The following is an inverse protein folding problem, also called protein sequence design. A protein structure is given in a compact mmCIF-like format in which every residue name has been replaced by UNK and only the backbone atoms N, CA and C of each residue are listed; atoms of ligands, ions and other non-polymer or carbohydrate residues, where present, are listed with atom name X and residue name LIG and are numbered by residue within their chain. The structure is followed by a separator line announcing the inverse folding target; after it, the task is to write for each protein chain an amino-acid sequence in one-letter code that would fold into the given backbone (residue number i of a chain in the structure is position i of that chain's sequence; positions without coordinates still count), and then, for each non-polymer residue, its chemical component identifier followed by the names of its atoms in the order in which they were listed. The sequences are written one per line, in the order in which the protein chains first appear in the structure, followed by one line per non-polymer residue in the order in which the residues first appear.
data_IF_725995645925
#
_entry.id   IF_725995645925
#
_cell.length_a   1.000
_cell.length_b   1.000
_cell.length_c   1.000
_cell.angle_alpha   90.00
_cell.angle_beta   90.00
_cell.angle_gamma   90.00
#
_symmetry.space_group_name_H-M   'P 1'
#
loop_
_entity.id
_entity.type
_entity.pdbx_description
1 polymer ?
#
# COMPACT_ATOMS: atom_id res chain seq x y z
N UNK A 1 -12.96 -3.26 -4.62
CA UNK A 1 -13.18 -2.04 -5.97
C UNK A 1 -11.89 -2.64 -6.79
N UNK A 2 -11.03 -2.09 -5.79
CA UNK A 2 -9.84 -2.54 -6.49
C UNK A 2 -9.48 -3.89 -7.36
N UNK A 3 -9.85 -4.97 -6.63
CA UNK A 3 -9.97 -6.77 -7.01
C UNK A 3 -10.09 -7.03 -8.19
N UNK A 4 -11.77 -6.24 -8.29
CA UNK A 4 -12.36 -6.37 -9.65
C UNK A 4 -11.59 -5.66 -10.89
N UNK A 5 -10.97 -4.31 -10.98
CA UNK A 5 -10.40 -4.06 -11.88
C UNK A 5 -8.95 -4.54 -11.69
N UNK A 6 -8.16 -5.14 -10.96
CA UNK A 6 -7.11 -6.05 -11.36
C UNK A 6 -7.28 -7.31 -11.48
N UNK A 7 -8.54 -7.74 -11.67
CA UNK A 7 -8.78 -9.17 -12.56
C UNK A 7 -9.36 -8.28 -13.89
N UNK A 8 -9.71 -7.60 -14.02
CA UNK A 8 -9.70 -7.15 -15.19
C UNK A 8 -8.80 -7.01 -16.15
N UNK A 9 -7.71 -6.16 -15.50
CA UNK A 9 -6.26 -5.58 -15.87
C UNK A 9 -5.76 -7.05 -16.29
N UNK A 10 -5.86 -8.17 -15.43
CA UNK A 10 -5.21 -9.72 -15.72
C UNK A 10 -6.08 -10.39 -17.22
N UNK A 11 -7.31 -10.10 -16.90
CA UNK A 11 -7.98 -10.79 -18.15
C UNK A 11 -7.54 -9.91 -19.02
N UNK A 12 -7.13 -8.68 -19.41
CA UNK A 12 -6.62 -7.90 -21.15
C UNK A 12 -5.95 -8.20 -20.95
N UNK A 13 -4.42 -8.15 -19.90
CA UNK A 13 -3.17 -8.94 -20.31
C UNK A 13 -2.80 -10.36 -21.24
N UNK A 14 -4.14 -11.31 -20.68
CA UNK A 14 -3.16 -12.58 -21.15
C UNK A 14 -4.76 -12.18 -22.74
N UNK A 15 -5.03 -11.27 -23.07
CA UNK A 15 -5.46 -11.40 -24.85
C UNK A 15 -3.96 -11.42 -25.88
N UNK A 16 -3.91 -12.23 -26.64
CA UNK A 16 -3.22 -12.17 -27.67
C UNK A 16 -2.84 -10.27 -27.87
N UNK A 17 -1.54 -9.99 -28.08
CA UNK A 17 -1.28 -8.91 -28.39
C UNK A 17 -0.14 -8.93 -29.51
N UNK A 18 -0.23 -7.89 -30.53
CA UNK A 18 0.45 -8.09 -31.76
C UNK A 18 1.71 -7.57 -31.40
N UNK A 19 2.36 -7.05 -30.49
CA UNK A 19 3.28 -6.38 -29.69
C UNK A 19 3.49 -6.01 -28.35
N UNK A 20 5.09 -6.06 -27.37
CA UNK A 20 5.35 -6.37 -26.38
C UNK A 20 4.55 -4.75 -25.26
N UNK A 21 4.23 -3.85 -26.31
CA UNK A 21 3.64 -2.65 -25.24
C UNK A 21 2.79 -2.74 -24.88
N UNK A 22 1.63 -3.57 -25.26
CA UNK A 22 0.53 -3.53 -24.62
C UNK A 22 0.65 -4.69 -23.12
N UNK A 23 1.12 -5.45 -23.32
CA UNK A 23 1.65 -6.27 -21.68
C UNK A 23 2.20 -5.34 -20.65
N UNK A 24 2.82 -4.55 -21.27
CA UNK A 24 4.19 -3.86 -20.46
C UNK A 24 2.84 -2.63 -19.88
N UNK A 25 2.03 -2.08 -20.60
CA UNK A 25 1.57 -1.10 -20.19
C UNK A 25 0.44 -1.42 -19.20
N UNK A 26 -0.05 -2.63 -19.13
CA UNK A 26 -1.59 -3.67 -18.33
C UNK A 26 -0.53 -3.78 -17.07
N UNK A 27 0.62 -4.36 -16.97
CA UNK A 27 1.17 -4.74 -16.00
C UNK A 27 1.50 -3.23 -15.12
N UNK A 28 2.02 -1.81 -15.62
CA UNK A 28 1.95 -0.86 -15.23
C UNK A 28 0.59 -0.31 -14.10
N UNK A 29 0.09 -0.64 -15.29
CA UNK A 29 -1.72 -0.61 -14.32
C UNK A 29 -1.97 -0.71 -13.24
N UNK A 30 -1.89 -2.24 -13.64
CA UNK A 30 -2.21 -3.14 -12.35
C UNK A 30 -1.01 -2.31 -10.85
N UNK A 31 -0.08 -2.34 -11.02
CA UNK A 31 0.88 -1.93 -10.22
C UNK A 31 0.18 -0.40 -9.66
N UNK A 32 0.33 0.32 -10.43
CA UNK A 32 -0.48 2.01 -10.45
C UNK A 32 -1.73 1.61 -9.30
N UNK A 33 -2.81 0.90 -10.04
CA UNK A 33 -4.13 0.56 -9.12
C UNK A 33 -4.15 0.19 -8.03
N UNK A 34 -2.65 -1.03 -7.73
CA UNK A 34 -2.37 -1.42 -6.09
C UNK A 34 -2.26 -0.84 -5.34
N UNK A 35 -1.19 0.61 -5.75
CA UNK A 35 -0.78 1.67 -5.12
C UNK A 35 -1.69 2.60 -4.52
N UNK A 36 -2.41 2.78 -5.62
CA UNK A 36 -3.36 4.07 -5.37
C UNK A 36 -4.62 3.19 -4.05
N UNK A 37 -5.09 2.29 -4.12
CA UNK A 37 -5.60 1.72 -2.91
C UNK A 37 -4.86 1.69 -1.89
N UNK A 38 -3.24 1.33 -1.96
CA UNK A 38 -2.62 1.02 -0.75
C UNK A 38 -2.62 2.56 0.22
N UNK A 39 -2.81 4.09 -0.75
CA UNK A 39 -3.11 4.95 -0.19
C UNK A 39 -4.38 5.60 0.66
N UNK A 40 -5.12 4.98 -0.02
CA UNK A 40 -6.91 5.06 0.39
C UNK A 40 -6.85 4.42 1.42
N UNK A 41 -6.23 3.24 1.54
CA UNK A 41 -6.51 2.15 2.59
C UNK A 41 -5.81 2.72 3.86
N UNK A 42 -4.45 2.99 3.95
CA UNK A 42 -3.81 4.00 4.71
C UNK A 42 -4.81 5.18 5.50
N UNK A 43 -5.34 6.18 4.10
CA UNK A 43 -6.05 7.40 4.86
C UNK A 43 -7.21 6.57 5.41
N UNK A 44 -8.03 5.21 5.21
CA UNK A 44 -8.83 4.97 5.83
C UNK A 44 -8.64 4.55 7.12
N UNK A 45 -7.80 3.91 7.24
CA UNK A 45 -6.87 3.44 8.46
C UNK A 45 -7.04 4.51 9.47
N UNK A 46 -5.76 5.51 9.50
CA UNK A 46 -5.55 6.37 10.19
C UNK A 46 -6.99 7.32 10.31
N UNK A 47 -8.22 7.72 9.67
CA UNK A 47 -9.40 8.08 10.00
C UNK A 47 -9.92 7.12 11.18
N UNK A 48 -9.56 5.60 11.12
CA UNK A 48 -10.33 5.11 12.56
C UNK A 48 -9.82 5.15 13.38
N UNK A 49 -8.40 5.12 13.22
CA UNK A 49 -7.53 5.70 14.37
C UNK A 49 -8.33 6.83 15.28
N UNK A 50 -8.21 7.82 13.93
CA UNK A 50 -8.70 9.29 14.93
C UNK A 50 -10.23 8.57 15.44
N UNK A 51 -11.32 8.64 14.83
CA UNK A 51 -12.59 8.31 15.27
C UNK A 51 -12.48 7.73 16.94
N UNK A 52 -11.11 6.86 16.98
CA UNK A 52 -11.06 6.16 18.12
C UNK A 52 -10.22 6.71 19.12
N UNK A 53 -9.61 8.07 18.95
CA UNK A 53 -8.86 8.55 20.00
C UNK A 53 -9.18 10.11 19.95
N UNK A 54 -8.88 10.78 19.02
CA UNK A 54 -8.90 12.40 19.02
C UNK A 54 -10.55 12.77 18.91
N UNK A 55 -11.24 12.52 17.86
CA UNK A 55 -12.82 12.50 17.38
C UNK A 55 -12.25 14.28 16.59
N UNK A 56 -11.53 14.54 16.15
CA UNK A 56 -10.95 15.82 14.99
C UNK A 56 -10.42 15.14 13.50
N UNK A 57 -11.39 14.61 12.62
CA UNK A 57 -11.51 14.56 11.37
C UNK A 57 -11.04 15.32 10.58
N UNK A 58 -11.69 16.67 10.87
CA UNK A 58 -11.00 17.59 10.00
C UNK A 58 -9.47 17.92 10.16
N UNK A 59 -9.38 17.94 10.98
CA UNK A 59 -7.81 18.03 11.92
C UNK A 59 -6.94 17.30 11.01
N UNK A 60 -7.27 16.06 11.43
CA UNK A 60 -6.26 14.98 10.99
C UNK A 60 -6.21 14.99 9.46
N UNK A 61 -7.44 15.42 8.71
CA UNK A 61 -7.73 14.98 6.87
C UNK A 61 -6.58 16.28 6.76
N UNK A 62 -6.39 17.49 6.85
CA UNK A 62 -5.86 19.04 7.00
C UNK A 62 -4.05 18.69 6.96
N UNK A 63 -4.07 17.80 8.13
CA UNK A 63 -2.48 18.23 9.06
C UNK A 63 -1.64 16.61 8.55
N UNK A 64 -2.72 15.74 8.28
CA UNK A 64 -2.09 14.12 8.29
C UNK A 64 -2.17 13.72 7.10
N UNK A 65 -3.25 13.61 6.70
CA UNK A 65 -3.74 12.51 5.60
C UNK A 65 -2.95 13.59 3.94
N UNK A 66 -3.78 14.64 4.03
CA UNK A 66 -3.29 15.16 2.74
C UNK A 66 -1.67 16.13 2.51
N UNK A 67 -1.02 15.81 4.08
CA UNK A 67 0.48 15.96 3.60
C UNK A 67 1.13 14.78 3.89
N UNK A 68 0.91 14.06 3.24
CA UNK A 68 1.60 12.74 3.03
C UNK A 68 0.78 12.11 1.30
N UNK A 69 2.07 11.67 0.52
CA UNK A 69 2.29 11.62 -0.51
C UNK A 69 2.70 10.05 -0.35
N UNK A 70 2.24 8.91 -0.36
CA UNK A 70 2.70 7.53 -0.52
C UNK A 70 2.60 6.91 0.96
N UNK A 71 3.01 5.51 0.48
CA UNK A 71 2.52 4.65 1.41
C UNK A 71 3.33 3.16 2.05
N UNK A 72 4.60 3.86 1.98
CA UNK A 72 5.80 3.01 2.75
C UNK A 72 5.42 2.56 3.99
N UNK A 73 5.45 2.03 4.71
CA UNK A 73 5.79 1.98 6.33
C UNK A 73 6.33 3.17 7.20
N UNK A 74 7.48 2.94 7.27
CA UNK A 74 8.40 3.85 7.91
C UNK A 74 8.24 5.13 7.42
N UNK A 75 8.04 5.81 6.24
CA UNK A 75 8.19 6.90 5.79
C UNK A 75 6.59 7.52 5.65
N UNK A 76 5.62 7.06 5.91
CA UNK A 76 4.17 7.36 5.45
C UNK A 76 3.54 7.00 6.71
N UNK A 77 2.89 5.49 6.69
CA UNK A 77 2.39 5.04 7.63
C UNK A 77 2.48 5.15 8.93
N UNK A 78 3.97 4.94 9.54
CA UNK A 78 4.37 5.34 10.93
C UNK A 78 4.26 6.24 11.94
N UNK A 79 5.13 7.87 10.27
CA UNK A 79 5.02 9.35 10.53
C UNK A 79 3.01 9.67 10.88
N UNK A 80 2.28 9.56 10.19
CA UNK A 80 0.90 9.41 10.27
C UNK A 80 0.33 9.30 11.47
N UNK A 81 0.77 7.81 11.40
CA UNK A 81 0.40 6.95 13.10
C UNK A 81 0.93 7.86 14.05
N UNK A 82 2.13 8.09 14.35
CA UNK A 82 2.35 8.88 15.39
C UNK A 82 1.71 9.85 15.99
N UNK A 83 1.58 11.31 14.60
CA UNK A 83 0.90 12.19 14.62
C UNK A 83 -0.28 12.29 15.30
N UNK A 84 -0.89 11.26 15.43
CA UNK A 84 -2.48 10.68 15.71
C UNK A 84 -2.71 10.12 16.95
N UNK A 85 -1.52 9.66 17.19
CA UNK A 85 -1.45 8.62 18.82
C UNK A 85 0.03 8.74 19.62
N UNK A 86 0.80 9.45 18.72
CA UNK A 86 2.08 9.45 19.70
C UNK A 86 2.88 8.06 19.04
N UNK A 87 4.41 8.30 19.78
CA UNK A 87 5.00 7.36 19.38
C UNK A 87 5.13 6.08 19.88
N UNK A 88 5.22 6.45 21.62
CA UNK A 88 4.81 5.34 22.41
C UNK A 88 3.41 4.47 21.94
N UNK A 89 2.58 4.84 21.55
CA UNK A 89 1.04 3.86 21.28
C UNK A 89 1.78 2.98 19.68
N UNK A 90 2.44 4.20 18.72
CA UNK A 90 2.62 3.36 17.76
C UNK A 90 3.32 2.12 18.29
N UNK A 91 4.39 2.81 19.16
CA UNK A 91 5.87 1.15 18.97
C UNK A 91 4.72 -0.04 19.55
N UNK A 92 3.90 0.29 20.29
CA UNK A 92 3.20 -1.00 21.48
C UNK A 92 2.27 -1.08 20.21
N UNK A 93 1.33 -0.69 19.18
CA UNK A 93 0.93 -1.40 18.34
C UNK A 93 1.66 -2.40 17.30
N UNK A 94 3.13 -1.71 17.14
CA UNK A 94 4.43 -3.02 16.54
C UNK A 94 4.32 -3.52 17.01
N UNK A 95 4.77 -3.43 18.01
CA UNK A 95 5.24 -5.11 19.07
C UNK A 95 3.96 -5.76 19.21
N UNK A 96 2.92 -5.43 19.53
CA UNK A 96 1.94 -6.08 19.78
C UNK A 96 1.46 -7.12 18.31
N UNK A 97 1.87 -6.00 17.53
CA UNK A 97 1.22 -6.96 15.93
C UNK A 97 2.52 -8.19 15.84
N UNK A 98 3.95 -7.89 16.27
CA UNK A 98 4.94 -8.56 16.23
C UNK A 98 4.90 -9.95 17.42
N UNK A 99 4.27 -9.56 17.99
CA UNK A 99 3.94 -10.85 18.65
C UNK A 99 2.69 -11.85 18.13
N UNK A 100 1.95 -10.83 17.54
CA UNK A 100 0.74 -12.17 17.50
C UNK A 100 0.29 -12.31 16.40
N UNK A 101 1.74 -12.08 14.97
CA UNK A 101 2.17 -12.13 13.73
C UNK A 101 3.80 -12.31 13.52
N UNK A 102 4.63 -13.42 14.10
CA UNK A 102 5.88 -13.16 13.82
C UNK A 102 6.44 -12.89 12.52
N UNK A 103 7.16 -11.73 12.28
CA UNK A 103 7.68 -11.95 10.88
C UNK A 103 6.93 -10.71 9.84
N UNK A 104 5.73 -10.90 10.25
CA UNK A 104 4.35 -9.99 9.18
C UNK A 104 4.89 -8.34 9.45
N UNK A 105 5.47 -8.06 10.44
CA UNK A 105 5.62 -6.59 10.51
C UNK A 105 6.51 -6.71 9.06
N UNK A 106 7.89 -6.83 9.11
CA UNK A 106 9.12 -7.34 8.08
C UNK A 106 8.35 -7.39 7.03
N UNK A 107 7.36 -8.32 6.63
CA UNK A 107 7.10 -8.48 5.48
C UNK A 107 6.08 -7.33 4.93
N UNK A 108 5.32 -7.22 5.73
CA UNK A 108 4.38 -5.44 5.27
C UNK A 108 5.43 -4.72 4.68
N UNK A 109 6.36 -4.15 5.76
CA UNK A 109 7.27 -2.85 5.52
C UNK A 109 8.13 -3.00 4.01
N UNK A 110 8.52 -4.24 3.83
CA UNK A 110 9.58 -5.37 2.71
C UNK A 110 8.58 -4.86 1.52
N UNK A 111 7.43 -5.06 1.82
CA UNK A 111 6.39 -5.79 0.69
C UNK A 111 5.95 -4.31 -0.10
N UNK A 112 5.41 -3.11 0.79
CA UNK A 112 5.10 -1.54 0.90
C UNK A 112 5.97 -0.85 0.12
N UNK A 113 7.34 -0.87 0.67
CA UNK A 113 8.85 -0.40 0.34
C UNK A 113 9.46 -0.91 -1.17
N UNK A 114 9.02 -2.44 -1.68
CA UNK A 114 9.04 -2.94 -2.86
C UNK A 114 8.52 -1.80 -4.13
N UNK A 115 7.01 -1.64 -3.66
CA UNK A 115 5.85 -1.39 -4.15
C UNK A 115 6.03 0.10 -4.42
N UNK A 116 6.56 0.59 -3.51
CA UNK A 116 6.65 2.39 -3.78
C UNK A 116 7.98 2.59 -4.46
N UNK A 117 8.62 1.96 -4.37
CA UNK A 117 10.17 1.92 -5.66
C UNK A 117 9.77 1.37 -7.31
N UNK A 118 8.65 0.83 -7.02
CA UNK A 118 8.21 0.26 -8.29
C UNK A 118 7.35 1.07 -9.18
N UNK A 119 6.47 1.58 -7.96
CA UNK A 119 5.30 3.21 -8.69
C UNK A 119 6.51 4.16 -8.76
N UNK A 120 7.51 4.33 -8.07
CA UNK A 120 8.16 5.90 -8.75
C UNK A 120 8.82 5.56 -9.86
N UNK A 121 9.70 4.42 -9.70
CA UNK A 121 9.92 4.19 -11.27
C UNK A 121 8.94 3.61 -12.27
N UNK A 122 8.20 3.48 -12.55
CA UNK A 122 6.83 3.66 -13.52
C UNK A 122 6.28 5.45 -13.75
N UNK A 123 6.60 6.05 -12.63
CA UNK A 123 6.06 7.40 -12.48
C UNK A 123 6.99 8.29 -13.12
N UNK A 124 8.03 8.03 -13.06
CA UNK A 124 9.15 9.26 -13.43
C UNK A 124 10.11 8.29 -14.86
N UNK A 125 9.23 7.04 -15.55
CA UNK A 125 10.49 6.62 -16.67
C UNK A 125 9.59 6.55 -17.74
N UNK A 126 9.82 7.70 -18.44
CA UNK A 126 9.62 7.78 -20.08
C UNK A 126 9.03 6.28 -20.88
N UNK A 127 8.20 5.60 -21.41
CA UNK A 127 8.24 4.77 -22.40
C UNK A 127 9.48 4.33 -23.35
N UNK A 128 10.07 5.41 -23.74
CA UNK A 128 11.36 5.13 -24.31
C UNK A 128 12.41 4.97 -23.60
N UNK A 129 12.37 5.13 -22.24
CA UNK A 129 13.65 5.33 -21.74
C UNK A 129 13.54 3.45 -21.20
N UNK A 130 12.47 2.89 -21.37
CA UNK A 130 12.11 1.62 -20.48
C UNK A 130 12.37 0.64 -21.71
N UNK A 131 11.96 0.92 -22.75
CA UNK A 131 12.14 -0.17 -23.96
C UNK A 131 13.71 -0.07 -24.68
N UNK A 132 14.83 1.21 -24.28
CA UNK A 132 15.83 1.09 -24.81
C UNK A 132 17.07 0.41 -23.96
N UNK A 133 16.33 0.01 -22.70
CA UNK A 133 16.78 -1.04 -21.59
C UNK A 133 15.88 -2.51 -21.48
N UNK A 134 16.25 -2.96 -22.63
CA UNK A 134 16.02 -4.48 -22.48
C UNK A 134 15.67 -5.54 -21.65
N UNK A 135 15.67 -4.64 -20.08
CA UNK A 135 15.61 -5.97 -19.09
C UNK A 135 14.57 -5.58 -17.97
N UNK A 136 13.54 -4.93 -18.12
CA UNK A 136 12.41 -4.65 -16.95
C UNK A 136 11.69 -5.55 -17.14
N UNK A 137 12.19 -6.74 -16.05
CA UNK A 137 11.19 -7.71 -15.60
C UNK A 137 9.95 -6.74 -15.06
N UNK A 138 8.72 -6.58 -15.74
CA UNK A 138 7.90 -5.84 -15.10
C UNK A 138 7.14 -7.07 -14.62
N UNK A 139 6.36 -7.63 -13.17
CA UNK A 139 5.45 -8.34 -12.93
C UNK A 139 4.14 -8.01 -13.56
N UNK A 140 3.68 -9.39 -13.79
CA UNK A 140 2.58 -9.76 -14.37
C UNK A 140 1.24 -9.39 -13.55
N UNK A 141 0.18 -8.40 -14.33
CA UNK A 141 -0.83 -8.42 -13.31
C UNK A 141 -1.45 -9.60 -12.39
N UNK A 142 -1.26 -10.84 -12.94
CA UNK A 142 -1.27 -11.89 -11.32
C UNK A 142 -0.73 -11.88 -10.28
N UNK A 143 0.70 -11.53 -10.38
CA UNK A 143 1.60 -11.24 -9.35
C UNK A 143 0.89 -10.13 -8.10
N UNK A 144 0.60 -8.42 -9.18
CA UNK A 144 0.10 -7.98 -8.27
C UNK A 144 -1.06 -8.21 -7.97
N UNK A 145 -2.11 -9.45 -8.21
CA UNK A 145 -3.68 -9.70 -7.58
C UNK A 145 -3.32 -10.51 -6.56
N UNK A 146 -1.87 -11.53 -6.62
CA UNK A 146 -0.97 -11.96 -5.27
C UNK A 146 -0.61 -11.33 -4.34
N UNK A 147 0.14 -10.05 -4.78
CA UNK A 147 0.36 -9.28 -3.48
C UNK A 147 -0.87 -8.14 -2.93
N UNK A 148 -1.95 -7.92 -3.53
CA UNK A 148 -2.65 -7.24 -2.88
C UNK A 148 -3.81 -8.49 -1.78
N UNK A 149 -3.73 -9.35 -2.24
CA UNK A 149 -4.72 -11.00 -1.54
C UNK A 149 -3.71 -10.76 0.13
N UNK A 150 -2.74 -10.82 -0.41
CA UNK A 150 -1.41 -10.59 1.01
C UNK A 150 -1.68 -9.50 1.88
N UNK A 151 -1.18 -8.57 1.25
CA UNK A 151 -1.63 -7.59 1.79
C UNK A 151 -3.08 -7.29 2.35
N UNK A 152 -4.17 -7.31 1.93
CA UNK A 152 -5.49 -7.06 2.47
C UNK A 152 -5.09 -7.86 3.90
N UNK A 153 -4.65 -8.81 3.87
CA UNK A 153 -4.43 -9.94 4.94
C UNK A 153 -3.80 -9.43 6.14
N UNK A 154 -2.92 -8.88 5.54
CA UNK A 154 -1.65 -8.54 6.32
C UNK A 154 -2.27 -7.12 7.01
N UNK A 155 -3.03 -6.20 6.51
CA UNK A 155 -3.10 -5.12 6.90
C UNK A 155 -4.89 -5.22 8.30
N UNK A 156 -5.45 -6.21 7.17
CA UNK A 156 -6.60 -6.61 8.14
C UNK A 156 -6.17 -7.01 9.66
N UNK A 157 -5.27 -7.77 9.71
CA UNK A 157 -4.56 -8.13 10.78
C UNK A 157 -3.78 -7.23 11.80
N UNK A 158 -3.03 -6.38 10.97
CA UNK A 158 -2.83 -5.11 11.58
C UNK A 158 -4.01 -3.82 12.26
N UNK A 159 -4.82 -4.03 11.94
CA UNK A 159 -5.83 -3.28 12.05
C UNK A 159 -6.53 -3.94 13.23
N UNK A 160 -6.88 -5.03 12.93
CA UNK A 160 -7.48 -5.49 14.66
C UNK A 160 -6.52 -5.57 15.97
N UNK A 161 -4.96 -5.71 15.32
CA UNK A 161 -4.37 -5.51 16.37
C UNK A 161 -4.40 -4.04 16.64
N UNK A 162 -4.83 -2.85 15.74
CA UNK A 162 -4.33 -1.15 16.14
C UNK A 162 -5.55 -1.34 17.19
N UNK A 163 -6.98 -1.43 16.61
CA UNK A 163 -8.13 -1.13 17.51
C UNK A 163 -8.39 -1.90 18.57
N UNK A 164 -7.65 -3.34 18.74
CA UNK A 164 -7.41 -3.17 20.77
C UNK A 164 -6.80 -2.66 21.57
N UNK A 165 -5.49 -2.24 20.60
CA UNK A 165 -4.96 -1.27 21.51
C UNK A 165 -5.48 0.25 21.91
N UNK A 166 -6.33 0.33 20.65
CA UNK A 166 -7.05 2.09 20.89
C UNK A 166 -8.07 1.67 21.94
N UNK A 167 -8.85 0.56 22.46
CA UNK A 167 -9.77 0.50 23.20
C UNK A 167 -9.22 0.25 24.50
N UNK A 168 -7.60 0.50 24.68
CA UNK A 168 -7.01 0.69 25.78
C UNK A 168 -6.62 2.17 26.22
N UNK A 169 -6.89 2.47 25.14
CA UNK A 169 -6.61 4.15 25.74
C UNK A 169 -8.25 4.99 26.39
#
# INVERSE_FOLDING_TARGET
MVAATLQTIDVWFKEPATSNDRPILLSKLAILELCGWLEVEFDRMIQLVEAGCLGDRPWVEKHVIKKTSGFSFDNHWRPMLCKVVGEVFARRVDVAYQAAHPGELDHLTNTLSALWSDRCSFAHADLSANVANTQLTINAPSWTISQHTTLVQMLGRYEAVLMVEIGKI
#
